data_IF_171569054641
#
_entry.id   IF_171569054641
#
_cell.length_a   1.000
_cell.length_b   1.000
_cell.length_c   1.000
_cell.angle_alpha   90.00
_cell.angle_beta   90.00
_cell.angle_gamma   90.00
#
_symmetry.space_group_name_H-M   'P 1'
#
loop_
_entity.id
_entity.type
_entity.pdbx_description
1 polymer ?
#
# COMPACT_ATOMS: atom_id res chain seq x y z
N UNK A 1 78.85 58.76 -2.20
CA UNK A 1 78.30 57.20 -1.45
C UNK A 1 76.82 57.13 -1.52
N UNK A 2 76.88 56.45 -1.97
CA UNK A 2 75.15 55.99 -2.99
C UNK A 2 75.21 54.56 -3.03
N UNK A 3 74.61 53.81 -1.92
CA UNK A 3 74.70 52.19 -2.09
C UNK A 3 72.69 52.22 -2.80
N UNK A 4 72.64 51.52 -3.75
CA UNK A 4 71.48 51.21 -4.67
C UNK A 4 71.31 49.63 -4.04
N UNK A 5 70.37 49.67 -3.37
CA UNK A 5 70.15 48.23 -3.09
C UNK A 5 69.20 47.51 -3.91
N UNK A 6 69.20 46.54 -4.84
CA UNK A 6 68.44 45.73 -5.90
C UNK A 6 67.38 44.63 -5.41
N UNK A 7 66.38 45.55 -5.00
CA UNK A 7 65.40 43.76 -4.99
C UNK A 7 65.18 43.27 -5.86
N UNK A 8 64.76 41.96 -5.69
CA UNK A 8 64.59 40.57 -6.35
C UNK A 8 63.51 40.38 -5.84
N UNK A 9 62.12 40.63 -7.20
CA UNK A 9 60.91 40.16 -6.94
C UNK A 9 60.25 38.75 -7.10
N UNK A 10 60.78 38.06 -6.13
CA UNK A 10 60.20 36.50 -6.51
C UNK A 10 58.28 36.26 -6.48
N UNK A 11 57.93 36.09 -7.94
CA UNK A 11 56.68 35.93 -8.37
C UNK A 11 56.73 34.78 -8.08
N UNK A 12 55.72 34.11 -6.74
CA UNK A 12 55.25 32.99 -6.70
C UNK A 12 54.02 32.46 -8.19
N UNK A 13 54.09 32.15 -8.20
CA UNK A 13 53.28 31.09 -9.48
C UNK A 13 52.28 30.12 -8.62
N UNK A 14 50.86 30.82 -8.25
CA UNK A 14 49.52 30.19 -7.65
C UNK A 14 49.03 29.42 -8.60
N UNK A 15 49.66 28.12 -8.68
CA UNK A 15 49.03 26.91 -9.54
C UNK A 15 47.54 27.03 -8.70
N UNK A 16 46.21 27.57 -8.71
CA UNK A 16 44.72 27.18 -8.28
C UNK A 16 44.10 25.76 -9.27
N UNK A 17 44.38 25.08 -9.14
CA UNK A 17 43.87 23.46 -9.06
C UNK A 17 42.25 23.69 -9.06
N UNK A 18 41.98 24.19 -10.22
CA UNK A 18 40.10 23.74 -9.81
C UNK A 18 40.12 22.46 -9.76
N UNK A 19 39.34 21.94 -8.70
CA UNK A 19 39.08 20.96 -8.34
C UNK A 19 37.84 20.94 -9.11
N UNK A 20 37.22 20.31 -10.41
CA UNK A 20 35.98 20.08 -10.80
C UNK A 20 35.03 19.30 -10.08
N UNK A 21 34.42 20.04 -9.23
CA UNK A 21 33.22 19.19 -8.69
C UNK A 21 32.31 18.71 -9.35
N UNK A 22 32.47 17.29 -9.83
CA UNK A 22 31.07 16.43 -10.58
C UNK A 22 30.17 16.27 -10.01
N UNK A 23 29.16 17.03 -9.89
CA UNK A 23 27.78 16.93 -9.29
C UNK A 23 27.20 14.91 -9.73
N UNK A 24 27.59 15.63 -8.18
CA UNK A 24 27.11 13.68 -7.99
C UNK A 24 25.55 13.57 -8.44
N UNK A 25 25.59 12.71 -9.26
CA UNK A 25 24.09 12.01 -9.53
C UNK A 25 23.53 11.47 -8.23
N UNK A 26 22.78 12.18 -7.74
CA UNK A 26 21.68 11.58 -7.08
C UNK A 26 20.99 10.13 -7.60
N UNK A 27 21.75 9.37 -6.62
CA UNK A 27 21.08 7.46 -7.03
C UNK A 27 19.55 8.34 -6.70
N UNK A 28 19.14 7.68 -8.46
CA UNK A 28 17.17 7.68 -8.01
C UNK A 28 17.06 6.70 -7.59
N UNK A 29 16.71 7.04 -6.30
CA UNK A 29 15.96 5.63 -5.70
C UNK A 29 14.77 5.41 -6.50
N UNK A 30 14.84 4.34 -7.19
CA UNK A 30 13.94 4.15 -7.76
C UNK A 30 12.90 3.07 -6.40
N UNK A 31 12.18 3.29 -6.34
CA UNK A 31 11.06 3.28 -6.01
C UNK A 31 10.03 3.89 -6.79
N UNK A 32 9.44 3.26 -7.64
CA UNK A 32 8.96 3.84 -8.71
C UNK A 32 7.77 4.26 -8.25
N UNK A 33 7.84 5.44 -8.38
CA UNK A 33 6.48 6.88 -7.48
C UNK A 33 5.41 6.32 -8.91
N UNK A 34 4.15 5.85 -8.26
CA UNK A 34 2.96 5.57 -9.58
C UNK A 34 2.65 6.77 -9.50
N UNK A 35 2.44 7.10 -10.74
CA UNK A 35 1.69 8.13 -11.54
C UNK A 35 0.21 7.92 -10.89
N UNK A 36 -0.29 9.87 -10.83
CA UNK A 36 -1.44 9.63 -10.39
C UNK A 36 -2.38 8.62 -10.57
N UNK A 37 -2.59 8.83 -12.27
CA UNK A 37 -3.40 7.70 -13.04
C UNK A 37 -3.07 6.33 -12.50
N UNK A 38 -1.84 5.50 -11.99
CA UNK A 38 -2.16 4.67 -11.69
C UNK A 38 -2.39 4.66 -9.99
N UNK A 39 -1.98 5.66 -9.53
CA UNK A 39 -2.76 5.47 -8.08
C UNK A 39 -4.07 5.37 -7.78
N UNK A 40 -4.81 6.07 -8.44
CA UNK A 40 -6.09 5.55 -8.68
C UNK A 40 -6.59 4.70 -8.88
N UNK A 41 -6.10 4.07 -10.11
CA UNK A 41 -6.23 2.37 -10.77
C UNK A 41 -6.24 1.83 -9.65
N UNK A 42 -5.07 1.49 -9.13
CA UNK A 42 -4.69 1.06 -7.52
C UNK A 42 -5.72 0.89 -6.84
N UNK A 43 -6.02 2.18 -6.32
CA UNK A 43 -7.19 2.31 -5.11
C UNK A 43 -8.64 1.47 -5.85
N UNK A 44 -8.84 2.15 -7.13
CA UNK A 44 -10.29 1.31 -6.95
C UNK A 44 -10.17 0.17 -7.54
N UNK A 45 -9.15 -0.43 -7.86
CA UNK A 45 -9.56 -1.92 -8.21
C UNK A 45 -8.85 -2.93 -7.48
N UNK A 46 -7.87 -2.43 -6.52
CA UNK A 46 -6.95 -3.54 -5.61
C UNK A 46 -7.77 -3.02 -4.06
N UNK A 47 -6.92 -1.51 -3.77
CA UNK A 47 -7.30 -1.05 -1.93
C UNK A 47 -8.83 -1.16 -1.81
N UNK A 48 -10.04 -0.78 -2.62
CA UNK A 48 -11.85 -0.93 -2.58
C UNK A 48 -12.35 -2.00 -2.84
N UNK A 49 -11.14 -3.08 -3.48
CA UNK A 49 -12.03 -3.64 -4.64
C UNK A 49 -13.17 -4.83 -3.74
N UNK A 50 -13.36 -4.95 -2.01
CA UNK A 50 -13.96 -5.77 -1.77
C UNK A 50 -15.04 -5.03 -1.27
N UNK A 51 -15.22 -3.38 -0.76
CA UNK A 51 -15.67 -2.79 -0.33
C UNK A 51 -16.62 -1.74 -1.04
N UNK A 52 -16.36 -1.60 -2.46
CA UNK A 52 -16.80 -0.57 -3.12
C UNK A 52 -18.03 -1.17 -3.87
N UNK A 53 -19.33 -0.81 -4.06
CA UNK A 53 -20.26 -1.13 -4.76
C UNK A 53 -19.93 -0.81 -6.44
N UNK A 54 -20.99 -1.50 -7.24
CA UNK A 54 -21.34 -1.39 -8.28
C UNK A 54 -21.15 -0.26 -8.97
N UNK A 55 -21.97 0.46 -8.18
CA UNK A 55 -22.35 2.40 -8.42
C UNK A 55 -21.59 3.19 -8.27
N UNK A 56 -20.82 3.35 -7.06
CA UNK A 56 -19.58 3.93 -6.56
C UNK A 56 -18.26 3.66 -7.42
N UNK A 57 -18.05 2.53 -7.92
CA UNK A 57 -17.26 1.99 -8.67
C UNK A 57 -17.30 2.53 -10.23
N UNK A 58 -18.89 2.98 -10.75
CA UNK A 58 -19.46 3.48 -12.50
C UNK A 58 -19.24 4.71 -12.20
N UNK A 59 -19.48 5.29 -10.96
CA UNK A 59 -19.36 6.88 -10.43
C UNK A 59 -17.91 7.52 -10.49
N UNK A 60 -17.61 6.81 -9.89
CA UNK A 60 -15.73 6.90 -9.63
C UNK A 60 -15.39 7.01 -11.53
N UNK A 61 -15.43 6.06 -12.12
CA UNK A 61 -14.62 6.09 -13.41
C UNK A 61 -15.35 6.92 -14.51
N UNK A 62 -16.01 7.43 -14.20
CA UNK A 62 -17.00 9.18 -15.08
C UNK A 62 -16.24 10.16 -14.74
N UNK A 63 -15.63 10.33 -13.71
CA UNK A 63 -14.79 11.37 -13.22
C UNK A 63 -13.66 11.73 -14.25
N UNK A 64 -13.29 13.58 -14.03
CA UNK A 64 -12.37 13.90 -15.00
C UNK A 64 -11.50 14.46 -14.41
N UNK A 65 -11.23 14.75 -13.43
CA UNK A 65 -10.32 15.50 -12.85
C UNK A 65 -9.76 14.72 -11.60
N UNK A 66 -8.46 15.04 -11.29
CA UNK A 66 -8.28 14.32 -10.26
C UNK A 66 -8.38 15.00 -8.99
N UNK A 67 -9.19 16.29 -8.84
CA UNK A 67 -9.56 17.13 -7.69
C UNK A 67 -11.03 16.52 -7.49
N UNK A 68 -11.79 15.95 -8.34
CA UNK A 68 -13.03 14.94 -8.72
C UNK A 68 -13.02 13.43 -8.17
N UNK A 69 -11.15 13.15 -8.06
CA UNK A 69 -11.41 11.57 -7.62
C UNK A 69 -10.64 11.85 -6.05
N UNK A 70 -10.05 12.86 -5.66
CA UNK A 70 -9.65 12.78 -4.43
C UNK A 70 -10.74 13.87 -3.42
N UNK A 71 -11.71 13.91 -3.69
CA UNK A 71 -13.37 14.34 -2.99
C UNK A 71 -14.24 13.01 -3.18
N UNK A 72 -14.18 12.73 -4.42
CA UNK A 72 -14.72 11.23 -4.29
C UNK A 72 -14.23 10.45 -3.21
N UNK A 73 -12.79 9.94 -3.12
CA UNK A 73 -12.22 9.09 -2.50
C UNK A 73 -12.11 9.76 -1.16
N UNK A 74 -12.52 10.69 -0.51
CA UNK A 74 -12.13 11.29 0.68
C UNK A 74 -13.69 11.12 1.18
N UNK A 75 -15.34 11.30 0.56
CA UNK A 75 -16.44 11.40 0.64
C UNK A 75 -16.74 10.00 0.65
N UNK A 76 -16.15 8.88 0.27
CA UNK A 76 -16.05 7.79 0.27
C UNK A 76 -16.17 6.75 1.34
N UNK A 77 -14.12 6.95 2.06
CA UNK A 77 -13.74 6.95 3.65
C UNK A 77 -15.14 7.68 5.01
N UNK A 78 -15.22 8.73 4.39
CA UNK A 78 -16.18 9.42 5.48
C UNK A 78 -17.44 8.57 5.44
N UNK A 79 -18.39 8.30 4.17
CA UNK A 79 -19.87 7.76 4.46
C UNK A 79 -18.99 6.23 5.27
N UNK A 80 -17.87 5.68 5.28
CA UNK A 80 -17.69 4.43 6.10
C UNK A 80 -17.11 4.77 7.79
N UNK A 81 -17.23 5.82 7.71
CA UNK A 81 -16.72 6.43 9.07
C UNK A 81 -17.39 6.02 10.35
N UNK A 82 -17.14 5.31 10.73
CA UNK A 82 -17.92 5.21 12.21
C UNK A 82 -18.33 6.08 13.89
N UNK A 83 -17.20 7.37 13.24
CA UNK A 83 -16.59 8.28 14.39
C UNK A 83 -16.48 9.62 13.63
N UNK A 84 -17.82 10.45 13.06
CA UNK A 84 -17.06 10.98 11.64
C UNK A 84 -16.68 12.89 13.11
N UNK A 85 -16.75 12.52 13.41
CA UNK A 85 -16.36 13.75 14.77
C UNK A 85 -14.90 13.83 15.43
N UNK A 86 -14.46 12.41 15.13
CA UNK A 86 -12.83 12.29 15.46
C UNK A 86 -12.17 12.87 14.26
N UNK A 87 -10.71 13.19 13.99
CA UNK A 87 -9.64 13.34 13.10
C UNK A 87 -9.15 12.16 12.53
N UNK A 88 -9.63 11.14 12.90
CA UNK A 88 -9.08 10.01 12.33
C UNK A 88 -10.72 8.97 11.78
N UNK A 89 -10.20 8.81 10.61
CA UNK A 89 -11.16 7.18 10.52
C UNK A 89 -10.96 6.26 11.02
N UNK A 90 -11.30 5.71 11.68
CA UNK A 90 -11.02 4.46 12.60
C UNK A 90 -11.35 3.19 11.34
N UNK A 91 -12.65 3.15 10.57
CA UNK A 91 -12.82 2.33 10.04
C UNK A 91 -11.65 1.91 8.60
N UNK A 92 -11.28 3.38 8.30
CA UNK A 92 -10.00 3.37 7.38
C UNK A 92 -8.89 2.70 7.58
N UNK A 93 -8.41 3.18 8.91
CA UNK A 93 -6.96 2.46 9.15
C UNK A 93 -7.35 1.16 9.71
N UNK A 94 -8.21 0.91 10.11
CA UNK A 94 -8.60 -0.69 10.44
C UNK A 94 -8.56 -1.99 8.62
N UNK A 95 -9.27 -1.23 7.99
CA UNK A 95 -9.58 -1.70 6.27
C UNK A 95 -7.85 -1.70 5.73
N UNK A 96 -7.42 -0.80 5.72
CA UNK A 96 -5.72 -1.09 5.21
C UNK A 96 -4.73 -1.80 5.95
N UNK A 97 -5.06 -2.23 7.67
CA UNK A 97 -3.99 -2.61 8.29
C UNK A 97 -5.03 -4.27 7.74
N UNK A 98 -5.90 -4.51 7.71
CA UNK A 98 -6.28 -5.72 7.16
C UNK A 98 -5.67 -6.51 5.70
N UNK A 99 -5.76 -5.43 4.71
CA UNK A 99 -4.88 -5.20 3.59
C UNK A 99 -3.31 -5.27 3.81
N UNK A 100 -2.64 -5.02 4.87
CA UNK A 100 -1.60 -5.36 5.35
C UNK A 100 -1.34 -6.86 5.58
N UNK A 101 -1.93 -6.79 6.47
CA UNK A 101 -1.95 -8.29 7.38
C UNK A 101 -2.00 -9.45 5.91
N UNK A 102 -2.95 -9.33 5.56
CA UNK A 102 -3.24 -10.33 4.24
C UNK A 102 -1.85 -10.39 3.44
N UNK A 103 -1.41 -9.50 2.93
CA UNK A 103 -0.36 -9.09 2.48
C UNK A 103 0.79 -10.05 2.96
N UNK A 104 1.26 -9.81 4.51
CA UNK A 104 2.08 -10.32 5.43
C UNK A 104 2.00 -11.73 5.25
N UNK A 105 0.93 -12.71 5.37
CA UNK A 105 0.36 -14.03 5.56
C UNK A 105 -0.13 -14.20 4.98
N UNK A 106 -0.92 -14.16 3.80
CA UNK A 106 -1.56 -15.13 2.72
C UNK A 106 -1.00 -15.05 1.73
N UNK A 107 -0.05 -14.28 1.32
CA UNK A 107 0.90 -14.62 0.08
C UNK A 107 1.28 -16.04 -0.04
N UNK A 108 1.08 -15.98 -2.02
CA UNK A 108 1.49 -17.27 -2.10
C UNK A 108 2.06 -17.34 -3.13
N UNK A 109 3.26 -17.80 -3.69
CA UNK A 109 4.25 -17.66 -5.30
C UNK A 109 3.93 -15.93 -5.25
N UNK A 110 3.48 -15.76 -6.39
CA UNK A 110 3.39 -14.43 -7.03
C UNK A 110 2.58 -13.91 -7.13
N UNK A 111 1.42 -14.43 -6.12
CA UNK A 111 0.13 -13.87 -5.60
C UNK A 111 0.25 -12.96 -4.39
N UNK A 112 -0.13 -11.68 -4.41
CA UNK A 112 -0.42 -11.01 -3.75
C UNK A 112 -1.30 -11.36 -2.71
N UNK A 113 -0.86 -11.25 -1.09
CA UNK A 113 -1.90 -11.72 0.35
C UNK A 113 -3.31 -11.56 -0.21
N UNK A 114 -3.79 -9.66 -0.42
CA UNK A 114 -5.25 -9.83 -0.75
C UNK A 114 -6.01 -10.27 -1.57
N UNK A 115 -4.82 -11.22 -2.61
CA UNK A 115 -5.94 -11.67 -3.60
C UNK A 115 -6.20 -13.04 -3.88
N UNK A 116 -6.01 -13.53 -2.65
CA UNK A 116 -5.57 -14.89 -1.90
C UNK A 116 -7.27 -15.07 -1.56
N UNK A 117 -7.99 -16.34 -1.56
CA UNK A 117 -9.26 -16.15 -0.85
C UNK A 117 -9.19 -15.96 0.43
N UNK A 118 -8.00 -16.36 1.30
CA UNK A 118 -8.10 -16.38 2.87
C UNK A 118 -7.83 -14.68 2.95
N UNK A 119 -7.19 -13.99 2.12
CA UNK A 119 -6.70 -13.19 2.13
C UNK A 119 -8.32 -11.84 1.86
N UNK A 120 -9.14 -12.30 1.18
CA UNK A 120 -10.57 -11.78 0.34
C UNK A 120 -11.41 -11.81 1.47
N UNK A 121 -11.46 -13.01 2.49
CA UNK A 121 -12.15 -12.94 3.67
C UNK A 121 -11.89 -12.08 4.80
N UNK A 122 -10.20 -12.16 4.96
CA UNK A 122 -9.85 -11.50 6.44
C UNK A 122 -10.20 -10.25 5.68
N UNK A 123 -9.96 -9.56 4.75
CA UNK A 123 -10.07 -8.23 4.15
C UNK A 123 -11.50 -7.75 4.57
N UNK A 124 -12.30 -8.57 4.01
CA UNK A 124 -13.92 -7.83 4.07
C UNK A 124 -14.58 -8.05 5.76
N UNK A 125 -14.40 -9.37 6.30
CA UNK A 125 -14.80 -9.40 7.67
C UNK A 125 -13.66 -9.33 8.96
N UNK A 126 -12.23 -9.40 8.89
CA UNK A 126 -11.88 -8.92 9.50
C UNK A 126 -11.20 -10.63 9.94
N UNK A 127 -10.54 -10.34 11.28
CA UNK A 127 -10.12 -11.73 11.72
C UNK A 127 -11.37 -12.63 12.08
N UNK A 128 -11.01 -13.66 12.36
CA UNK A 128 -11.73 -14.74 12.76
C UNK A 128 -11.74 -14.86 13.83
N UNK A 129 -13.15 -15.15 15.28
CA UNK A 129 -12.91 -15.90 16.27
C UNK A 129 -12.45 -16.87 17.08
N UNK A 130 -12.45 -18.16 15.67
CA UNK A 130 -11.85 -19.06 16.08
C UNK A 130 -11.31 -19.79 14.48
N UNK A 131 -10.29 -20.36 15.02
CA UNK A 131 -9.27 -20.89 13.35
C UNK A 131 -8.90 -22.27 13.90
N UNK A 132 -9.52 -23.13 13.23
CA UNK A 132 -9.45 -24.93 13.13
C UNK A 132 -8.38 -24.99 12.00
N UNK A 133 -7.37 -25.69 12.44
CA UNK A 133 -6.33 -26.26 11.50
C UNK A 133 -6.14 -27.76 11.22
N UNK A 134 -5.88 -28.25 10.12
CA UNK A 134 -5.86 -29.99 9.43
C UNK A 134 -4.95 -29.84 8.81
N UNK A 135 -4.27 -31.46 8.58
CA UNK A 135 -3.39 -31.02 7.55
C UNK A 135 -3.54 -31.05 5.69
N UNK A 136 -4.78 -30.65 5.38
CA UNK A 136 -5.47 -30.35 4.28
C UNK A 136 -6.23 -28.83 4.44
N UNK A 137 -5.91 -28.25 5.51
CA UNK A 137 -6.93 -26.92 5.36
C UNK A 137 -7.17 -26.42 6.70
N UNK A 138 -7.91 -25.14 6.56
CA UNK A 138 -8.38 -24.74 7.46
C UNK A 138 -9.52 -23.89 7.91
N UNK A 139 -10.60 -24.22 9.25
CA UNK A 139 -11.93 -23.64 9.34
C UNK A 139 -11.72 -22.41 9.73
N UNK A 140 -12.11 -21.24 9.37
CA UNK A 140 -12.42 -19.90 10.37
C UNK A 140 -13.67 -19.55 10.40
N UNK A 141 -13.96 -19.42 11.69
CA UNK A 141 -15.54 -19.26 12.55
C UNK A 141 -15.56 -17.92 12.91
N UNK A 142 -16.61 -17.35 12.71
CA UNK A 142 -17.06 -16.33 12.72
C UNK A 142 -18.42 -16.17 13.86
N UNK A 143 -18.63 -15.97 15.27
CA UNK A 143 -19.62 -15.97 15.61
C UNK A 143 -20.68 -15.24 15.39
N UNK A 144 -20.50 -13.79 14.41
CA UNK A 144 -21.62 -12.99 13.70
C UNK A 144 -20.73 -12.23 13.03
N UNK A 145 -21.52 -12.29 11.96
CA UNK A 145 -21.40 -11.07 10.79
C UNK A 145 -22.62 -10.26 10.56
N UNK A 146 -22.47 -9.47 10.28
CA UNK A 146 -23.30 -8.61 9.45
C UNK A 146 -23.66 -9.06 8.08
N UNK A 147 -25.14 -8.94 7.99
CA UNK A 147 -25.74 -9.91 6.64
C UNK A 147 -25.25 -11.68 6.24
N UNK A 148 -24.67 -12.00 7.13
CA UNK A 148 -24.50 -13.68 7.07
C UNK A 148 -25.06 -14.65 7.95
N UNK A 149 -25.13 -13.60 9.44
CA UNK A 149 -25.99 -14.11 10.88
C UNK A 149 -24.80 -14.91 11.49
N UNK A 150 -24.95 -15.62 12.51
CA UNK A 150 -24.52 -16.48 13.64
C UNK A 150 -23.56 -17.69 12.95
N UNK A 151 -22.50 -18.06 13.90
CA UNK A 151 -21.67 -19.41 13.28
C UNK A 151 -21.21 -19.51 12.01
N UNK A 152 -20.98 -18.29 11.34
CA UNK A 152 -20.89 -18.06 9.62
C UNK A 152 -19.49 -19.15 9.86
N UNK A 153 -19.07 -20.42 9.23
CA UNK A 153 -17.73 -20.71 8.73
C UNK A 153 -17.46 -20.59 7.53
N UNK A 154 -16.25 -20.12 7.25
CA UNK A 154 -14.93 -20.28 5.78
C UNK A 154 -14.19 -21.43 6.17
N UNK A 155 -14.45 -22.60 4.94
CA UNK A 155 -13.08 -23.75 4.89
C UNK A 155 -12.13 -22.97 3.73
N UNK A 156 -11.51 -23.24 3.88
CA UNK A 156 -9.63 -23.34 3.05
C UNK A 156 -9.36 -24.79 2.93
N UNK A 157 -8.93 -24.66 1.89
CA UNK A 157 -8.56 -26.27 1.37
C UNK A 157 -7.04 -25.76 0.70
N UNK A 158 -6.01 -26.98 0.95
CA UNK A 158 -5.21 -26.55 0.23
C UNK A 158 -4.54 -28.28 0.27
N UNK A 159 -4.85 -28.93 -0.98
CA UNK A 159 -5.31 -30.09 -1.87
C UNK A 159 -3.14 -30.34 -2.00
N UNK A 160 -3.11 -29.28 -2.45
CA UNK A 160 -1.30 -29.38 -3.22
C UNK A 160 -0.63 -29.40 -1.78
N UNK A 161 -0.54 -28.97 -0.61
CA UNK A 161 0.41 -28.85 0.30
C UNK A 161 1.38 -27.97 0.44
N UNK A 162 0.58 -27.08 -1.04
CA UNK A 162 1.76 -25.68 -1.35
C UNK A 162 1.66 -24.18 -0.51
N UNK A 163 0.24 -24.36 0.62
CA UNK A 163 0.07 -22.96 1.01
C UNK A 163 -1.05 -22.48 0.12
N UNK A 164 -1.26 -22.92 -1.07
CA UNK A 164 -2.86 -22.14 -2.23
C UNK A 164 -3.70 -22.44 -1.29
N UNK A 165 -4.39 -22.02 -0.09
CA UNK A 165 -5.89 -22.37 0.71
C UNK A 165 -7.10 -21.29 -0.54
N UNK A 166 -7.30 -22.83 -0.85
CA UNK A 166 -8.44 -21.81 -2.06
C UNK A 166 -10.12 -22.13 -0.95
N UNK A 167 -10.83 -21.29 -1.15
CA UNK A 167 -12.49 -21.63 -0.48
C UNK A 167 -13.64 -22.84 -0.65
N UNK A 168 -13.84 -23.53 -0.03
CA UNK A 168 -14.70 -24.52 -0.89
C UNK A 168 -16.11 -23.62 -1.19
N UNK A 169 -16.32 -23.87 -1.74
CA UNK A 169 -17.95 -23.43 -1.97
C UNK A 169 -18.94 -24.50 -1.69
#
# INVERSE_FOLDING_TARGET
>A
MKRTFLLLGLAALMCISAIAQQPRRASRDSSAQLTLGEAYSKWLNEDVAYIITAEEKRAFTMLKSDDEREQFIEAFWRRRDPQPETDQNEYRAEYYGRIAYANQNFAFGNMAGWRTDRGRIYITYGKPDDVRKSSSGEVWIYNYLPNLGRNVKFEFSDKSGTGDFQLRQ
#
